data_IF_947807520533
#
_entry.id   IF_947807520533
#
_cell.length_a   1.000
_cell.length_b   1.000
_cell.length_c   1.000
_cell.angle_alpha   90.00
_cell.angle_beta   90.00
_cell.angle_gamma   90.00
#
_symmetry.space_group_name_H-M   'P 1'
#
loop_
_entity.id
_entity.type
_entity.pdbx_description
1 polymer ?
#
# COMPACT_ATOMS: atom_id res chain seq x y z
N UNK A 1 15.41 11.71 -22.58
CA UNK A 1 14.21 11.21 -22.07
C UNK A 1 13.78 12.10 -20.55
N UNK A 2 14.24 13.03 -20.33
CA UNK A 2 14.36 13.14 -18.98
C UNK A 2 13.25 14.25 -18.51
N UNK A 3 12.11 14.09 -17.78
CA UNK A 3 11.00 14.96 -16.93
C UNK A 3 9.74 14.06 -17.27
N UNK A 4 10.12 12.53 -16.55
CA UNK A 4 8.53 12.22 -15.50
C UNK A 4 8.67 13.57 -14.20
N UNK A 5 8.05 14.22 -13.97
CA UNK A 5 8.29 14.87 -12.58
C UNK A 5 8.34 13.69 -11.54
N UNK A 6 9.81 13.95 -11.06
CA UNK A 6 10.23 12.79 -9.60
C UNK A 6 8.83 12.94 -8.61
N UNK A 7 8.51 12.15 -8.20
CA UNK A 7 7.62 11.53 -7.09
C UNK A 7 7.75 12.59 -6.50
N UNK A 8 6.77 13.82 -6.29
CA UNK A 8 7.27 15.19 -5.93
C UNK A 8 6.66 15.02 -4.56
N UNK A 9 7.25 15.46 -3.38
CA UNK A 9 6.89 15.05 -1.81
C UNK A 9 5.08 15.26 -1.35
N UNK A 10 4.61 16.25 -1.96
CA UNK A 10 3.17 16.43 -2.20
C UNK A 10 1.88 16.11 -2.76
N UNK A 11 2.75 14.64 -3.73
CA UNK A 11 1.43 13.97 -4.44
C UNK A 11 0.76 13.18 -2.86
N UNK A 12 -0.67 13.55 -3.35
CA UNK A 12 -1.45 13.10 -2.34
C UNK A 12 -1.79 11.20 -2.65
N UNK A 13 -1.50 11.39 -3.76
CA UNK A 13 -1.69 9.52 -4.11
C UNK A 13 -0.72 9.14 -5.35
N UNK A 14 -0.25 8.16 -5.37
CA UNK A 14 0.63 7.13 -6.29
C UNK A 14 -0.45 6.13 -7.03
N UNK A 15 0.95 5.40 -7.74
CA UNK A 15 0.48 4.20 -8.28
C UNK A 15 -0.45 3.13 -7.87
N UNK A 16 -0.19 2.84 -6.47
CA UNK A 16 -1.11 1.85 -5.91
C UNK A 16 -1.96 2.31 -4.58
N UNK A 17 -3.41 1.82 -4.40
CA UNK A 17 -4.09 1.93 -3.71
C UNK A 17 -4.66 0.87 -2.66
N UNK A 18 -4.18 0.85 -1.46
CA UNK A 18 -4.68 0.07 -0.33
C UNK A 18 -5.47 0.71 0.75
N UNK A 19 -6.51 0.72 0.63
CA UNK A 19 -8.01 1.28 1.93
C UNK A 19 -7.96 0.37 3.13
N UNK A 20 -6.74 0.45 3.66
CA UNK A 20 -6.21 -0.31 4.87
C UNK A 20 -5.42 0.41 6.03
N UNK A 21 -6.33 1.03 7.01
CA UNK A 21 -5.20 1.71 8.03
C UNK A 21 -5.24 1.00 9.51
N UNK A 22 -4.44 1.29 10.24
CA UNK A 22 -4.05 0.76 11.46
C UNK A 22 -4.28 2.09 12.80
N UNK A 23 -4.91 1.84 13.43
CA UNK A 23 -4.99 2.58 14.66
C UNK A 23 -4.52 1.33 15.74
N UNK A 24 -3.55 3.48 16.78
CA UNK A 24 -3.05 2.05 17.74
C UNK A 24 -3.87 3.12 19.02
N UNK A 25 -4.01 2.54 19.97
CA UNK A 25 -4.38 3.26 21.47
C UNK A 25 -3.95 2.57 22.81
N UNK A 26 -2.63 3.16 23.16
CA UNK A 26 -1.87 2.15 24.07
C UNK A 26 -1.51 0.73 23.80
N UNK A 27 -1.11 0.10 24.36
CA UNK A 27 -1.14 -1.67 24.27
C UNK A 27 -2.07 -2.09 23.09
N UNK A 28 -3.05 -1.43 22.18
CA UNK A 28 -4.52 -1.63 21.55
C UNK A 28 -4.07 -1.53 20.21
N UNK A 29 -4.20 -2.30 18.99
CA UNK A 29 -4.35 -2.31 18.11
C UNK A 29 -5.56 -2.39 17.24
N UNK A 30 -5.78 -2.01 16.16
CA UNK A 30 -7.15 -2.44 15.20
C UNK A 30 -6.97 -1.62 14.27
N UNK A 31 -7.03 -2.72 13.14
CA UNK A 31 -7.18 -2.09 11.79
C UNK A 31 -8.85 -2.13 11.22
N UNK A 32 -8.68 -0.74 10.27
CA UNK A 32 -9.85 -1.13 9.43
C UNK A 32 -9.52 -0.87 7.81
N UNK A 33 -10.80 -2.11 7.51
CA UNK A 33 -10.14 -1.57 5.64
C UNK A 33 -11.70 -1.79 5.29
N UNK A 34 -11.71 -1.28 3.99
CA UNK A 34 -12.53 -0.42 3.77
C UNK A 34 -12.81 -1.13 2.11
N UNK A 35 -13.38 -1.85 1.98
CA UNK A 35 -13.64 -3.08 0.78
C UNK A 35 -14.36 -2.51 -0.38
N UNK A 36 -13.46 -0.92 -1.06
CA UNK A 36 -14.45 -0.39 -1.90
C UNK A 36 -13.06 0.07 -3.09
N UNK A 37 -13.42 -0.43 -4.81
CA UNK A 37 -12.47 0.09 -5.34
C UNK A 37 -12.28 1.47 -6.15
N UNK A 38 -14.15 1.89 -5.56
CA UNK A 38 -14.27 3.58 -5.93
C UNK A 38 -13.20 4.15 -5.68
N UNK A 39 -12.62 5.36 -5.97
CA UNK A 39 -11.95 6.79 -5.41
C UNK A 39 -12.18 6.87 -4.13
N UNK A 40 -11.39 6.76 -2.89
CA UNK A 40 -12.00 7.01 -1.52
C UNK A 40 -11.43 8.38 -1.74
N UNK A 41 -11.57 9.31 -0.46
CA UNK A 41 -11.12 9.92 0.80
C UNK A 41 -10.63 9.67 1.81
N UNK A 42 -9.89 9.94 2.55
CA UNK A 42 -9.19 9.28 4.04
C UNK A 42 -8.66 10.51 4.91
N UNK A 43 -9.51 11.20 5.19
CA UNK A 43 -9.72 12.37 6.35
C UNK A 43 -9.00 11.62 7.87
N UNK A 44 -7.88 11.83 8.01
CA UNK A 44 -7.61 10.84 9.51
C UNK A 44 -7.22 12.24 10.42
N UNK A 45 -8.03 13.04 10.76
CA UNK A 45 -8.06 14.15 11.66
C UNK A 45 -7.52 15.18 10.69
N UNK A 46 -7.19 15.20 9.49
CA UNK A 46 -6.67 16.91 9.06
C UNK A 46 -7.69 17.96 9.20
N UNK A 47 -8.77 17.68 9.29
CA UNK A 47 -9.98 18.74 9.11
C UNK A 47 -10.39 18.57 10.52
N UNK A 48 -10.63 17.93 11.03
CA UNK A 48 -10.66 17.62 12.56
C UNK A 48 -10.37 16.17 13.27
N UNK A 49 -9.59 16.80 14.06
CA UNK A 49 -8.26 16.36 14.97
C UNK A 49 -8.96 14.79 15.76
N UNK A 50 -9.89 14.77 15.96
CA UNK A 50 -10.60 14.18 16.85
C UNK A 50 -11.30 13.33 16.00
N UNK A 51 -11.45 13.17 14.96
CA UNK A 51 -12.31 12.11 14.38
C UNK A 51 -11.59 11.71 12.65
N UNK A 52 -12.05 10.35 12.02
CA UNK A 52 -11.87 10.07 10.98
C UNK A 52 -12.82 10.62 9.71
N UNK A 53 -12.55 11.25 8.72
CA UNK A 53 -13.31 10.84 7.57
C UNK A 53 -13.72 9.66 6.20
N UNK A 54 -13.98 9.28 6.37
CA UNK A 54 -13.99 8.88 4.97
C UNK A 54 -15.17 8.88 4.16
N UNK A 55 -14.50 9.19 2.64
CA UNK A 55 -15.86 9.64 1.57
C UNK A 55 -15.30 8.13 0.22
N UNK A 56 -16.22 7.98 -0.51
CA UNK A 56 -16.45 7.10 -1.64
C UNK A 56 -17.26 7.95 -2.67
N UNK A 57 -16.70 7.97 -4.17
CA UNK A 57 -17.49 8.58 -5.10
C UNK A 57 -18.85 7.65 -5.39
N UNK A 58 -18.32 6.21 -5.44
CA UNK A 58 -19.38 5.43 -5.40
C UNK A 58 -19.01 4.30 -4.77
N UNK A 59 -19.92 3.18 -4.62
CA UNK A 59 -20.13 1.95 -3.93
C UNK A 59 -20.80 1.56 -2.95
N UNK A 60 -20.41 0.48 -2.22
CA UNK A 60 -20.87 -0.48 -0.53
C UNK A 60 -20.09 0.57 0.58
N UNK A 61 -20.52 0.27 1.19
CA UNK A 61 -19.89 0.53 2.21
C UNK A 61 -19.65 -0.57 3.18
N UNK A 62 -18.44 -1.44 2.56
CA UNK A 62 -18.18 -2.66 2.99
C UNK A 62 -16.66 -2.62 4.04
N UNK A 63 -17.14 -2.59 5.26
CA UNK A 63 -15.92 -2.59 6.39
C UNK A 63 -16.11 -3.21 7.30
N UNK A 64 -14.72 -3.63 7.03
CA UNK A 64 -13.74 -4.60 8.56
C UNK A 64 -12.97 -3.75 8.89
N UNK A 65 -13.46 -4.17 10.65
CA UNK A 65 -12.88 -3.89 11.75
C UNK A 65 -12.10 -5.09 12.22
N UNK A 66 -10.61 -5.06 12.02
CA UNK A 66 -9.99 -5.92 12.03
C UNK A 66 -9.03 -5.89 13.68
N UNK A 67 -9.68 -6.46 14.57
CA UNK A 67 -8.34 -6.45 16.20
C UNK A 67 -7.51 -6.64 16.25
N UNK A 68 -6.13 -6.22 17.21
CA UNK A 68 -5.17 -6.83 17.60
C UNK A 68 -5.23 -7.71 18.33
N UNK A 69 -4.14 -7.72 19.24
CA UNK A 69 -3.56 -7.01 20.49
C UNK A 69 -2.90 -5.98 20.24
N UNK A 70 -2.20 -6.44 18.97
CA UNK A 70 -0.56 -5.57 18.15
C UNK A 70 -0.84 -5.43 16.88
N UNK A 71 -0.03 -4.18 16.15
CA UNK A 71 -0.18 -4.20 14.91
C UNK A 71 0.37 -5.62 14.06
N UNK A 72 1.07 -6.89 14.23
CA UNK A 72 1.51 -7.51 13.89
C UNK A 72 -0.02 -8.91 13.63
N UNK A 73 -0.25 -8.43 14.41
CA UNK A 73 -1.42 -9.47 14.60
C UNK A 73 -3.13 -9.08 13.72
N UNK A 74 -2.67 -7.14 13.59
CA UNK A 74 -3.91 -6.70 12.71
C UNK A 74 -3.33 -7.06 11.26
N UNK A 75 -2.10 -6.93 11.12
CA UNK A 75 -1.91 -7.22 9.71
C UNK A 75 -2.04 -8.49 9.06
N UNK A 76 -1.57 -9.67 10.36
CA UNK A 76 -1.46 -10.96 9.98
C UNK A 76 -2.91 -11.83 10.26
N UNK A 77 -4.02 -10.87 10.32
CA UNK A 77 -5.73 -11.02 10.15
C UNK A 77 -6.21 -10.41 8.76
N UNK A 78 -5.46 -9.21 8.80
CA UNK A 78 -5.76 -8.61 7.13
C UNK A 78 -5.23 -9.79 6.16
N UNK A 79 -3.56 -10.31 5.90
CA UNK A 79 -3.38 -10.75 5.56
C UNK A 79 -4.12 -12.53 5.02
N UNK A 80 -4.42 -12.87 6.04
CA UNK A 80 -5.68 -13.88 6.09
C UNK A 80 -7.08 -13.68 5.25
N UNK A 81 -8.08 -12.39 5.37
CA UNK A 81 -8.75 -11.68 4.35
C UNK A 81 -8.51 -11.99 3.24
N UNK A 82 -7.34 -10.73 2.99
CA UNK A 82 -7.05 -10.65 1.38
C UNK A 82 -6.28 -11.96 0.66
N UNK A 83 -5.39 -12.55 1.26
CA UNK A 83 -4.12 -13.68 1.11
C UNK A 83 -2.73 -13.38 1.17
N UNK A 84 -2.55 -14.15 1.31
CA UNK A 84 -0.66 -14.38 2.08
C UNK A 84 0.10 -14.79 0.71
N UNK A 85 1.10 -13.73 0.59
CA UNK A 85 1.90 -14.10 -0.29
C UNK A 85 3.09 -15.18 -0.09
N UNK A 86 2.70 -15.85 -1.65
CA UNK A 86 3.53 -17.06 -1.08
C UNK A 86 5.16 -16.64 -1.63
N UNK A 87 5.85 -17.33 -0.60
CA UNK A 87 7.74 -17.26 -0.45
C UNK A 87 8.13 -17.08 -2.01
N UNK A 88 8.70 -15.75 -2.29
CA UNK A 88 9.29 -15.73 -3.23
C UNK A 88 10.68 -16.24 -3.34
N UNK A 89 11.30 -17.15 -3.96
CA UNK A 89 12.28 -17.69 -4.45
C UNK A 89 13.83 -16.92 -4.37
N UNK A 90 14.95 -17.61 -3.88
CA UNK A 90 15.70 -16.52 -3.54
C UNK A 90 16.02 -15.87 -4.05
N UNK A 91 16.67 -16.43 -5.61
CA UNK A 91 17.08 -15.24 -6.93
C UNK A 91 16.00 -13.94 -6.58
N UNK A 92 15.38 -14.02 -6.38
CA UNK A 92 14.11 -12.72 -6.10
C UNK A 92 14.69 -11.83 -5.31
N UNK A 93 15.47 -12.11 -4.35
CA UNK A 93 15.68 -10.72 -2.90
C UNK A 93 17.47 -10.44 -3.36
N UNK A 94 17.88 -11.21 -4.86
CA UNK A 94 19.41 -10.79 -4.98
C UNK A 94 19.39 -9.73 -5.49
N UNK A 95 20.36 -8.83 -6.55
CA UNK A 95 20.64 -7.95 -6.97
C UNK A 95 19.92 -8.05 -8.35
N UNK A 96 19.19 -6.63 -8.41
CA UNK A 96 18.46 -6.91 -10.43
C UNK A 96 19.23 -5.80 -10.54
N UNK A 97 19.91 -5.92 -11.74
CA UNK A 97 20.56 -5.15 -12.95
C UNK A 97 19.28 -4.54 -13.92
N UNK A 98 18.82 -3.29 -13.57
CA UNK A 98 17.71 -2.57 -13.98
C UNK A 98 18.07 -1.28 -15.10
N UNK A 99 17.54 -1.32 -16.37
CA UNK A 99 17.26 0.35 -17.03
C UNK A 99 16.49 0.15 -17.77
N UNK A 100 15.85 1.99 -18.06
CA UNK A 100 15.22 1.47 -19.04
C UNK A 100 16.20 2.44 -20.55
N UNK A 101 16.54 2.09 -21.55
CA UNK A 101 16.70 0.01 -21.74
C UNK A 101 17.91 -0.12 -21.76
N UNK A 102 18.48 -1.17 -21.48
CA UNK A 102 19.43 -1.92 -22.40
C UNK A 102 19.37 -2.32 -24.27
N UNK A 103 19.61 -1.40 -24.86
CA UNK A 103 19.13 -2.01 -26.26
C UNK A 103 19.50 -2.24 -27.13
N UNK A 104 20.85 -3.21 -26.73
CA UNK A 104 20.83 -4.52 -28.12
C UNK A 104 21.56 -5.61 -26.41
N UNK A 105 21.73 -6.86 -27.38
CA UNK A 105 22.11 -7.80 -26.70
C UNK A 105 23.83 -7.84 -26.17
N UNK A 106 24.65 -7.12 -27.13
CA UNK A 106 25.39 -7.07 -26.82
C UNK A 106 25.80 -5.47 -25.81
N UNK A 107 24.64 -4.89 -25.26
CA UNK A 107 25.14 -4.08 -23.73
C UNK A 107 24.37 -5.01 -22.73
N UNK A 108 23.43 -5.82 -22.65
CA UNK A 108 22.95 -6.57 -22.08
C UNK A 108 24.05 -8.07 -21.75
N UNK A 109 24.56 -8.33 -22.41
CA UNK A 109 25.65 -9.17 -22.20
C UNK A 109 26.78 -8.79 -21.44
N UNK A 110 27.33 -7.30 -21.82
CA UNK A 110 28.29 -6.93 -21.00
C UNK A 110 27.97 -6.43 -19.70
N UNK A 111 26.62 -6.04 -19.33
CA UNK A 111 26.18 -5.80 -17.93
C UNK A 111 25.15 -7.37 -16.85
N UNK A 112 25.61 -8.45 -17.29
CA UNK A 112 25.00 -9.56 -17.00
C UNK A 112 26.37 -9.94 -15.99
#
# INVERSE_FOLDING_TARGET
LGHAPAIHPGLKSLYVSIPFAVSMRGPLAAGLFWDNPARQVWDMGCTQFDRWKLTADSGEIDLYLILGPDIAQVVGRFNELTGRMPLPPDWALGFHQCRYSYETRARVEKVA
#
